data_IF_191910459018
#
_entry.id   IF_191910459018
#
_cell.length_a   1.000
_cell.length_b   1.000
_cell.length_c   1.000
_cell.angle_alpha   90.00
_cell.angle_beta   90.00
_cell.angle_gamma   90.00
#
_symmetry.space_group_name_H-M   'P 1'
#
loop_
_entity.id
_entity.type
_entity.pdbx_description
1 polymer ?
#
# COMPACT_ATOMS: atom_id res chain seq x y z
N UNK A 1 2.25 -21.80 25.16
CA UNK A 1 0.90 -22.54 24.39
C UNK A 1 1.21 -21.91 22.91
N UNK A 2 2.33 -21.78 22.10
CA UNK A 2 2.20 -21.27 20.80
C UNK A 2 2.36 -22.54 19.95
N UNK A 3 0.94 -22.80 19.40
CA UNK A 3 1.03 -24.18 18.35
C UNK A 3 -0.62 -24.03 18.26
N UNK A 4 -0.47 -23.44 17.07
CA UNK A 4 -1.55 -23.30 16.56
C UNK A 4 -1.52 -22.19 15.27
N UNK A 5 -0.48 -22.25 14.59
CA UNK A 5 -0.33 -21.16 12.77
C UNK A 5 0.13 -22.04 12.13
N UNK A 6 -0.18 -23.59 12.41
CA UNK A 6 0.41 -24.92 10.44
C UNK A 6 -1.19 -24.60 9.99
N UNK A 7 -1.24 -23.61 9.07
CA UNK A 7 -2.40 -23.24 8.30
C UNK A 7 -1.87 -24.60 7.29
N UNK A 8 -3.06 -25.44 7.53
CA UNK A 8 -3.27 -26.37 6.42
C UNK A 8 -3.63 -25.92 4.82
N UNK A 9 -1.94 -25.71 4.37
CA UNK A 9 -2.32 -25.58 3.04
C UNK A 9 -2.96 -26.55 2.43
N UNK A 10 -4.03 -26.59 1.97
CA UNK A 10 -5.14 -27.58 0.92
C UNK A 10 -4.19 -27.23 -0.23
N UNK A 11 -3.97 -28.30 -0.58
CA UNK A 11 -3.10 -28.35 -1.91
C UNK A 11 -3.80 -28.07 -2.98
N UNK A 12 -5.37 -27.72 -3.01
CA UNK A 12 -6.09 -26.93 -4.13
C UNK A 12 -5.58 -25.68 -4.23
N UNK A 13 -5.43 -24.97 -2.82
CA UNK A 13 -4.93 -23.75 -3.50
C UNK A 13 -3.45 -23.53 -4.27
N UNK A 14 -2.73 -24.59 -4.44
CA UNK A 14 -1.76 -24.39 -5.41
C UNK A 14 -2.73 -24.87 -6.71
N UNK A 15 -3.33 -25.71 -6.58
CA UNK A 15 -4.15 -25.77 -8.02
C UNK A 15 -4.96 -24.76 -8.43
N UNK A 16 -5.19 -23.95 -7.72
CA UNK A 16 -6.49 -22.59 -8.17
C UNK A 16 -5.63 -21.63 -8.40
N UNK A 17 -4.01 -21.34 -7.63
CA UNK A 17 -3.41 -20.14 -8.32
C UNK A 17 -2.47 -20.88 -9.68
N UNK A 18 -2.50 -22.13 -9.96
CA UNK A 18 -2.00 -22.57 -11.00
C UNK A 18 -2.87 -22.49 -12.27
N UNK A 19 -3.98 -22.77 -12.15
CA UNK A 19 -5.41 -22.50 -12.96
C UNK A 19 -5.52 -20.99 -12.98
N UNK A 20 -4.97 -20.06 -11.96
CA UNK A 20 -5.02 -18.30 -11.89
C UNK A 20 -4.14 -18.17 -12.80
N UNK A 21 -3.13 -18.29 -12.98
CA UNK A 21 -1.60 -18.13 -13.96
C UNK A 21 -2.20 -18.45 -15.46
N UNK A 22 -2.66 -19.67 -15.55
CA UNK A 22 -3.14 -19.93 -16.51
C UNK A 22 -4.27 -19.77 -17.76
N UNK A 23 -5.01 -19.07 -16.95
CA UNK A 23 -6.30 -18.13 -17.46
C UNK A 23 -5.84 -16.57 -17.75
N UNK A 24 -4.82 -16.45 -17.30
CA UNK A 24 -3.75 -15.27 -17.05
C UNK A 24 -3.02 -15.16 -18.52
N UNK A 25 -2.15 -16.15 -18.66
CA UNK A 25 -1.60 -16.47 -19.82
C UNK A 25 -1.85 -16.41 -20.95
N UNK A 26 -3.30 -17.46 -20.79
CA UNK A 26 -4.15 -17.59 -21.81
C UNK A 26 -5.01 -15.74 -22.22
N UNK A 27 -5.15 -15.45 -21.28
CA UNK A 27 -5.57 -13.75 -21.39
C UNK A 27 -4.30 -12.72 -22.44
N UNK A 28 -3.14 -12.82 -21.67
CA UNK A 28 -2.23 -12.42 -22.81
C UNK A 28 -2.22 -12.85 -23.82
N UNK A 29 -2.05 -13.90 -24.13
CA UNK A 29 -1.82 -14.69 -25.40
C UNK A 29 -3.14 -14.25 -26.17
N UNK A 30 -4.34 -14.56 -26.09
CA UNK A 30 -5.58 -14.33 -26.55
C UNK A 30 -5.19 -12.59 -26.85
N UNK A 31 -4.87 -11.63 -26.11
CA UNK A 31 -4.70 -10.35 -26.60
C UNK A 31 -3.40 -9.95 -27.14
N UNK A 32 -2.46 -11.05 -27.68
CA UNK A 32 -1.43 -11.17 -28.55
C UNK A 32 -1.83 -11.27 -29.72
N UNK A 33 -2.75 -12.35 -30.28
CA UNK A 33 -3.30 -12.56 -31.23
C UNK A 33 -4.00 -12.31 -31.44
N UNK A 34 -5.29 -11.28 -31.02
CA UNK A 34 -6.49 -11.20 -31.76
C UNK A 34 -6.11 -9.45 -32.02
N UNK A 35 -4.63 -8.60 -32.36
CA UNK A 35 -4.18 -7.52 -33.11
C UNK A 35 -5.40 -6.87 -33.76
N UNK A 36 -5.67 -7.68 -34.43
CA UNK A 36 -6.54 -7.15 -35.68
C UNK A 36 -7.85 -7.05 -35.86
N UNK A 37 -8.55 -7.34 -34.57
CA UNK A 37 -10.19 -7.23 -34.27
C UNK A 37 -10.63 -6.20 -33.63
N UNK A 38 -11.91 -5.45 -33.46
CA UNK A 38 -12.26 -4.32 -33.28
C UNK A 38 -12.17 -4.33 -31.41
N UNK A 39 -11.37 -3.23 -30.85
CA UNK A 39 -11.00 -3.02 -29.28
C UNK A 39 -12.81 -3.60 -28.54
N UNK A 40 -13.59 -3.48 -28.34
CA UNK A 40 -14.99 -3.67 -28.03
C UNK A 40 -15.07 -5.07 -27.42
N UNK A 41 -14.25 -6.15 -28.47
CA UNK A 41 -14.64 -7.61 -27.76
C UNK A 41 -13.19 -8.12 -27.23
N UNK A 42 -12.43 -7.51 -27.49
CA UNK A 42 -10.69 -7.80 -26.46
C UNK A 42 -11.26 -7.50 -25.02
N UNK A 43 -11.96 -6.18 -25.12
CA UNK A 43 -11.97 -5.49 -23.97
C UNK A 43 -12.87 -6.56 -22.51
N UNK A 44 -14.35 -6.90 -23.37
CA UNK A 44 -15.00 -7.92 -22.81
C UNK A 44 -14.53 -9.31 -22.43
N UNK A 45 -13.66 -9.67 -23.51
CA UNK A 45 -13.10 -10.90 -23.22
C UNK A 45 -12.16 -11.06 -21.82
N UNK A 46 -11.20 -9.94 -21.80
CA UNK A 46 -10.56 -9.16 -20.76
C UNK A 46 -11.12 -9.24 -19.31
N UNK A 47 -12.40 -8.28 -19.61
CA UNK A 47 -13.25 -8.01 -18.51
C UNK A 47 -13.41 -9.62 -17.79
N UNK A 48 -14.23 -10.51 -18.47
CA UNK A 48 -15.24 -11.89 -18.28
C UNK A 48 -13.85 -12.49 -17.35
N UNK A 49 -12.30 -12.83 -18.41
CA UNK A 49 -11.33 -13.79 -17.53
C UNK A 49 -11.06 -12.99 -16.09
N UNK A 50 -11.23 -11.76 -16.10
CA UNK A 50 -10.69 -11.04 -15.04
C UNK A 50 -11.53 -11.14 -13.72
N UNK A 51 -12.91 -11.03 -14.19
CA UNK A 51 -13.88 -11.49 -13.07
C UNK A 51 -13.93 -13.09 -13.01
N UNK A 52 -13.75 -13.56 -13.61
CA UNK A 52 -13.41 -15.03 -13.51
C UNK A 52 -12.37 -15.02 -12.27
N UNK A 53 -11.20 -14.90 -12.67
CA UNK A 53 -9.89 -15.30 -11.99
C UNK A 53 -10.06 -14.35 -10.71
N UNK A 54 -10.78 -13.30 -10.37
CA UNK A 54 -11.18 -12.37 -9.22
C UNK A 54 -12.44 -13.46 -8.27
N UNK A 55 -13.18 -14.14 -8.48
CA UNK A 55 -14.17 -14.71 -7.98
C UNK A 55 -13.48 -15.92 -7.67
N UNK A 56 -12.53 -16.68 -8.88
CA UNK A 56 -11.97 -17.86 -8.27
C UNK A 56 -11.00 -17.68 -6.78
N UNK A 57 -9.60 -16.43 -7.25
CA UNK A 57 -9.17 -15.93 -6.14
C UNK A 57 -9.68 -15.60 -5.18
N UNK A 58 -11.52 -15.08 -4.67
CA UNK A 58 -11.77 -14.48 -3.93
C UNK A 58 -12.72 -15.88 -3.04
N UNK A 59 -12.59 -17.08 -3.66
CA UNK A 59 -13.00 -18.22 -3.09
C UNK A 59 -11.78 -19.07 -2.37
N UNK A 60 -10.59 -18.66 -2.66
CA UNK A 60 -9.35 -19.46 -1.81
C UNK A 60 -9.13 -18.90 -0.40
N UNK A 61 -8.67 -20.21 0.64
CA UNK A 61 -8.40 -19.80 1.86
C UNK A 61 -7.90 -18.24 2.19
N UNK A 62 -6.63 -18.29 1.50
CA UNK A 62 -6.83 -16.74 0.68
C UNK A 62 -6.91 -15.45 1.31
N UNK A 63 -7.73 -15.86 -0.07
CA UNK A 63 -9.20 -14.96 -0.11
C UNK A 63 -10.15 -14.63 0.70
N UNK A 64 -10.15 -15.37 1.70
CA UNK A 64 -11.47 -15.74 2.95
C UNK A 64 -10.93 -14.87 3.81
N UNK A 65 -9.66 -15.10 3.97
CA UNK A 65 -8.87 -14.54 5.05
C UNK A 65 -8.61 -13.25 4.87
N UNK A 66 -8.38 -12.78 3.56
CA UNK A 66 -8.75 -11.04 3.32
C UNK A 66 -9.78 -10.45 3.53
N UNK A 67 -10.69 -11.37 3.13
CA UNK A 67 -11.71 -10.03 3.36
C UNK A 67 -12.01 -10.28 4.46
N UNK A 68 -12.01 -11.34 5.95
CA UNK A 68 -12.04 -11.01 7.05
C UNK A 68 -11.14 -10.24 7.92
N UNK A 69 -10.04 -10.11 7.14
CA UNK A 69 -8.61 -9.34 7.81
C UNK A 69 -9.52 -7.50 7.19
N UNK A 70 -9.93 -7.36 6.15
CA UNK A 70 -10.30 -6.43 5.53
C UNK A 70 -11.38 -5.62 6.27
N UNK A 71 -12.34 -6.78 6.86
CA UNK A 71 -13.55 -6.47 7.71
C UNK A 71 -13.26 -6.04 9.15
N UNK A 72 -12.70 -6.65 9.77
CA UNK A 72 -11.46 -6.59 11.03
C UNK A 72 -10.78 -4.90 11.13
N UNK A 73 -10.11 -5.10 10.17
CA UNK A 73 -9.26 -3.13 9.42
C UNK A 73 -10.88 -2.40 9.71
N UNK A 74 -11.43 -2.57 8.60
CA UNK A 74 -12.64 -1.22 9.05
C UNK A 74 -13.02 -1.44 10.40
N UNK A 75 -13.44 -2.61 10.81
CA UNK A 75 -14.03 -2.30 12.03
C UNK A 75 -13.10 -1.30 13.42
N UNK A 76 -11.32 -1.49 12.81
CA UNK A 76 -10.11 -0.78 13.75
C UNK A 76 -10.30 0.99 12.96
N UNK A 77 -10.38 1.12 12.10
CA UNK A 77 -10.77 2.58 11.39
C UNK A 77 -11.61 3.48 11.90
N UNK A 78 -12.84 2.42 12.33
CA UNK A 78 -13.82 3.56 13.30
C UNK A 78 -13.59 3.78 14.39
N UNK A 79 -12.65 2.19 14.99
CA UNK A 79 -11.74 3.17 16.45
C UNK A 79 -11.19 4.73 16.44
N UNK A 80 -10.18 4.81 14.97
CA UNK A 80 -9.21 6.04 14.69
C UNK A 80 -10.58 7.01 15.09
N UNK A 81 -9.99 7.59 16.34
CA UNK A 81 -10.69 9.30 16.50
C UNK A 81 -9.54 10.14 15.81
N UNK A 82 -10.32 10.70 14.72
CA UNK A 82 -9.65 11.33 13.93
C UNK A 82 -9.80 12.93 14.80
N UNK A 83 -7.88 13.07 14.70
CA UNK A 83 -8.04 15.04 15.63
C UNK A 83 -8.95 15.42 15.14
N UNK A 84 -9.43 16.51 15.70
CA UNK A 84 -10.16 18.09 15.72
C UNK A 84 -9.68 18.88 14.94
N UNK A 85 -10.05 19.57 14.30
CA UNK A 85 -9.05 20.87 13.24
C UNK A 85 -8.24 21.44 14.46
N UNK A 86 -8.12 21.56 16.00
CA UNK A 86 -7.61 22.38 17.26
C UNK A 86 -7.17 21.69 17.52
N UNK A 87 -7.05 20.46 17.20
CA UNK A 87 -5.36 19.42 18.09
C UNK A 87 -4.62 19.44 17.07
N UNK A 88 -5.10 19.53 15.72
CA UNK A 88 -4.19 19.17 14.51
C UNK A 88 -3.64 20.69 14.62
N UNK A 89 -4.17 21.74 14.77
CA UNK A 89 -3.03 23.15 14.66
C UNK A 89 -2.46 23.23 15.80
N UNK A 90 -3.12 22.91 17.25
CA UNK A 90 -2.25 23.18 18.51
C UNK A 90 -0.19 22.27 18.56
N UNK A 91 -1.06 21.35 17.85
CA UNK A 91 -0.29 19.99 17.85
C UNK A 91 0.83 20.82 16.40
N UNK A 92 0.81 21.51 15.11
CA UNK A 92 1.11 21.89 14.56
C UNK A 92 1.99 23.27 15.00
N UNK A 93 1.11 23.82 15.81
CA UNK A 93 2.12 25.18 16.10
C UNK A 93 3.19 25.07 17.04
N UNK A 94 2.86 24.09 18.05
CA UNK A 94 4.20 23.31 19.08
C UNK A 94 5.26 22.77 17.98
N UNK A 95 5.11 22.34 17.22
CA UNK A 95 5.93 21.79 16.24
C UNK A 95 6.76 22.58 15.10
N UNK A 96 5.82 23.80 15.23
CA UNK A 96 6.41 25.16 14.16
C UNK A 96 7.47 25.76 15.21
N UNK A 97 7.01 25.53 16.31
CA UNK A 97 7.98 26.42 17.30
C UNK A 97 9.28 25.96 17.76
N UNK A 98 9.38 24.72 18.12
CA UNK A 98 10.26 23.87 18.21
C UNK A 98 11.45 23.63 16.87
N UNK A 99 11.08 23.65 15.88
CA UNK A 99 11.45 23.94 14.79
C UNK A 99 11.99 25.41 14.38
N UNK A 100 11.73 26.56 14.93
CA UNK A 100 12.52 27.77 14.90
C UNK A 100 13.25 27.99 15.63
N UNK A 101 12.78 27.27 17.10
CA UNK A 101 14.04 27.86 18.21
C UNK A 101 15.38 26.95 17.37
N UNK A 102 15.01 25.86 16.84
CA UNK A 102 16.58 24.97 16.41
C UNK A 102 17.03 25.56 15.60
N UNK A 103 16.01 25.99 14.38
CA UNK A 103 16.80 27.17 13.26
C UNK A 103 17.42 28.25 13.87
N UNK A 104 17.10 28.91 14.76
CA UNK A 104 17.37 30.38 15.44
C UNK A 104 18.88 29.38 16.47
N UNK A 105 19.22 28.91 16.77
CA UNK A 105 20.14 27.95 17.56
C UNK A 105 21.15 28.17 16.41
N UNK A 106 20.94 27.08 15.43
CA UNK A 106 21.86 26.48 14.56
C UNK A 106 22.36 27.96 13.45
N UNK A 107 21.31 28.91 12.97
CA UNK A 107 21.83 29.83 12.05
C UNK A 107 23.00 30.92 13.36
N UNK A 108 22.75 31.17 14.36
CA UNK A 108 23.34 31.28 15.25
C UNK A 108 24.77 30.95 15.47
N UNK A 109 24.97 29.63 15.76
CA UNK A 109 25.98 28.55 16.07
C UNK A 109 26.78 28.78 14.42
N UNK A 110 26.20 28.71 13.45
CA UNK A 110 27.00 29.00 12.36
C UNK A 110 27.71 29.95 11.77
N UNK A 111 26.62 31.07 12.07
CA UNK A 111 27.40 32.40 11.66
C UNK A 111 28.57 32.62 12.21
N UNK A 112 28.24 32.14 13.85
CA UNK A 112 29.68 32.65 14.67
C UNK A 112 30.60 31.97 14.27
N UNK A 113 30.67 30.25 14.28
CA UNK A 113 31.70 29.52 13.36
C UNK A 113 32.13 30.32 12.35
N UNK A 114 31.35 30.72 11.04
CA UNK A 114 31.93 31.29 9.96
C UNK A 114 32.54 32.66 10.14
N UNK A 115 32.10 33.60 11.41
CA UNK A 115 32.85 34.52 11.60
C UNK A 115 34.11 33.93 11.96
N UNK A 116 34.44 33.35 12.79
CA UNK A 116 35.67 33.19 13.64
C UNK A 116 36.19 32.33 12.53
N UNK A 117 35.83 31.94 11.51
CA UNK A 117 36.80 30.87 10.49
C UNK A 117 36.93 32.04 9.78
N UNK A 118 36.10 33.18 9.76
CA UNK A 118 36.51 34.29 8.12
C UNK A 118 38.12 35.05 8.91
N UNK A 119 37.73 34.94 10.41
CA UNK A 119 39.00 35.97 11.19
C UNK A 119 40.44 35.14 11.26
N UNK A 120 40.30 33.79 11.13
CA UNK A 120 41.47 32.96 11.25
C UNK A 120 42.02 32.72 9.56
N UNK A 121 41.11 32.60 8.24
CA UNK A 121 41.50 32.33 7.05
C UNK A 121 41.90 33.74 6.38
N UNK A 122 41.48 34.95 6.94
CA UNK A 122 41.11 36.28 6.53
C UNK A 122 42.70 36.76 6.79
#
# INVERSE_FOLDING_TARGET
>A
MNAKAEANESRFDILKWLLVAVVVVVGVVANQYYSAQPLLYRVLGILVLAAVAGFVALQTVKGRAFFTLAKEARAEIRKVVWPTRQETTQTTMIVVAVVLVMALLLWGLDSLLGWLVSMIVG
#
